data_IF_589223728398
#
_entry.id   IF_589223728398
#
_cell.length_a   1.000
_cell.length_b   1.000
_cell.length_c   1.000
_cell.angle_alpha   90.00
_cell.angle_beta   90.00
_cell.angle_gamma   90.00
#
_symmetry.space_group_name_H-M   'P 1'
#
loop_
_entity.id
_entity.type
_entity.pdbx_description
1 polymer ?
#
# COMPACT_ATOMS: atom_id res chain seq x y z
N UNK A 1 -29.87 -76.66 -12.06
CA UNK A 1 -29.63 -75.34 -11.71
C UNK A 1 -29.54 -74.99 -12.74
N UNK A 2 -30.66 -73.65 -12.89
CA UNK A 2 -30.92 -73.20 -13.89
C UNK A 2 -30.55 -72.16 -13.65
N UNK A 3 -29.49 -71.66 -14.98
CA UNK A 3 -29.11 -70.30 -14.98
C UNK A 3 -30.12 -68.87 -15.19
N UNK A 4 -29.62 -67.91 -13.98
CA UNK A 4 -30.80 -67.17 -14.05
C UNK A 4 -30.73 -66.42 -15.76
N UNK A 5 -31.98 -65.98 -16.54
CA UNK A 5 -32.26 -65.70 -17.26
C UNK A 5 -31.51 -64.46 -17.68
N UNK A 6 -30.73 -63.76 -18.81
CA UNK A 6 -30.20 -62.45 -19.06
C UNK A 6 -31.32 -61.22 -18.75
N UNK A 7 -32.70 -61.69 -18.97
CA UNK A 7 -33.10 -60.32 -18.31
C UNK A 7 -33.56 -60.05 -16.86
N UNK A 8 -32.98 -61.46 -16.05
CA UNK A 8 -33.19 -60.90 -14.72
C UNK A 8 -31.97 -60.27 -14.21
N UNK A 9 -30.72 -60.61 -14.74
CA UNK A 9 -29.40 -59.93 -14.18
C UNK A 9 -29.75 -58.57 -15.01
N UNK A 10 -30.12 -58.40 -15.74
CA UNK A 10 -29.95 -56.45 -16.51
C UNK A 10 -31.23 -56.07 -15.33
N UNK A 11 -32.60 -56.79 -14.93
CA UNK A 11 -33.01 -56.18 -14.26
C UNK A 11 -32.60 -55.58 -12.91
N UNK A 12 -31.77 -56.81 -11.75
CA UNK A 12 -31.18 -56.26 -11.02
C UNK A 12 -29.77 -55.89 -10.96
N UNK A 13 -29.49 -55.45 -11.73
CA UNK A 13 -28.46 -54.31 -12.66
C UNK A 13 -28.76 -53.16 -12.57
N UNK A 14 -30.09 -52.82 -13.11
CA UNK A 14 -30.60 -51.76 -13.06
C UNK A 14 -30.96 -51.32 -11.68
N UNK A 15 -31.50 -51.68 -11.10
CA UNK A 15 -32.35 -51.79 -9.79
C UNK A 15 -30.58 -51.20 -8.37
N UNK A 16 -29.44 -52.19 -8.69
CA UNK A 16 -28.60 -51.51 -8.36
C UNK A 16 -28.09 -50.35 -8.75
N UNK A 17 -28.10 -49.73 -9.93
CA UNK A 17 -27.70 -48.40 -10.09
C UNK A 17 -28.47 -47.16 -9.90
N UNK A 18 -29.82 -48.13 -10.10
CA UNK A 18 -30.85 -47.07 -9.21
C UNK A 18 -30.68 -46.86 -7.40
N UNK A 19 -30.23 -47.49 -6.66
CA UNK A 19 -29.63 -47.60 -5.02
C UNK A 19 -28.29 -46.94 -5.69
N UNK A 20 -27.32 -47.12 -6.00
CA UNK A 20 -26.70 -46.73 -6.06
C UNK A 20 -26.54 -45.08 -6.55
N UNK A 21 -27.70 -44.15 -7.58
CA UNK A 21 -28.00 -43.32 -7.95
C UNK A 21 -28.96 -42.72 -6.62
N UNK A 22 -29.87 -43.44 -6.23
CA UNK A 22 -30.26 -42.39 -4.84
C UNK A 22 -29.19 -42.15 -3.71
N UNK A 23 -28.22 -43.52 -3.44
CA UNK A 23 -26.91 -42.89 -2.43
C UNK A 23 -26.34 -42.10 -2.92
N UNK A 24 -26.14 -41.53 -4.10
CA UNK A 24 -25.46 -40.80 -4.79
C UNK A 24 -26.12 -39.30 -4.50
N UNK A 25 -27.15 -39.49 -4.90
CA UNK A 25 -28.09 -38.33 -4.83
C UNK A 25 -28.42 -37.89 -2.85
N UNK A 26 -27.94 -39.00 -2.56
CA UNK A 26 -28.27 -38.29 -0.41
C UNK A 26 -27.15 -37.73 -0.36
N UNK A 27 -26.20 -38.21 -0.81
CA UNK A 27 -24.26 -38.17 -0.49
C UNK A 27 -24.56 -36.55 -1.38
N UNK A 28 -24.79 -36.44 -1.92
CA UNK A 28 -24.45 -34.51 -2.70
C UNK A 28 -25.33 -34.13 -2.28
N UNK A 29 -26.82 -34.05 -1.51
CA UNK A 29 -27.88 -33.78 -0.82
C UNK A 29 -27.00 -33.43 0.90
N UNK A 30 -26.48 -34.46 1.08
CA UNK A 30 -25.85 -33.91 2.58
C UNK A 30 -24.87 -32.96 2.98
N UNK A 31 -24.26 -33.23 1.25
CA UNK A 31 -22.51 -32.52 1.27
C UNK A 31 -23.46 -30.75 1.01
N UNK A 32 -24.36 -30.91 0.95
CA UNK A 32 -24.89 -29.33 0.21
C UNK A 32 -25.88 -28.81 1.40
N UNK A 33 -26.31 -29.56 2.00
CA UNK A 33 -26.92 -29.46 3.18
C UNK A 33 -25.94 -29.36 4.32
N UNK A 34 -24.28 -29.53 4.30
CA UNK A 34 -23.31 -29.44 5.19
C UNK A 34 -23.02 -27.89 4.91
N UNK A 35 -23.80 -26.75 5.61
CA UNK A 35 -23.98 -25.35 5.97
C UNK A 35 -22.58 -25.12 6.42
N UNK A 36 -21.65 -26.48 7.26
CA UNK A 36 -19.98 -26.07 6.32
C UNK A 36 -19.16 -25.30 5.71
N UNK A 37 -19.48 -26.13 4.52
CA UNK A 37 -19.21 -25.57 3.38
C UNK A 37 -19.29 -24.21 2.89
N UNK A 38 -20.60 -23.82 3.29
CA UNK A 38 -21.41 -21.93 3.60
C UNK A 38 -20.74 -21.15 4.23
N UNK A 39 -19.87 -21.75 5.14
CA UNK A 39 -18.94 -21.06 5.97
C UNK A 39 -18.35 -20.39 5.08
N UNK A 40 -18.14 -18.91 4.85
CA UNK A 40 -17.37 -17.93 4.21
C UNK A 40 -16.12 -17.65 5.12
N UNK A 41 -15.34 -18.70 5.38
CA UNK A 41 -14.30 -18.12 5.82
C UNK A 41 -13.60 -17.29 5.76
N UNK A 42 -13.67 -15.86 6.85
CA UNK A 42 -12.78 -14.83 6.38
C UNK A 42 -12.21 -14.32 5.33
N UNK A 43 -11.89 -13.76 4.20
CA UNK A 43 -10.81 -13.91 3.41
C UNK A 43 -9.84 -13.26 4.76
N UNK A 44 -8.32 -13.96 3.88
CA UNK A 44 -7.26 -13.76 4.45
C UNK A 44 -6.82 -12.34 4.69
N UNK A 45 -7.28 -11.45 3.61
CA UNK A 45 -7.07 -9.99 3.56
C UNK A 45 -8.64 -8.99 4.33
N UNK A 46 -9.16 -9.90 5.19
CA UNK A 46 -10.07 -8.99 5.92
C UNK A 46 -9.48 -8.75 7.11
N UNK A 47 -9.66 -7.69 7.26
CA UNK A 47 -8.91 -7.21 9.00
C UNK A 47 -9.78 -7.31 10.04
N UNK A 48 -9.67 -7.54 10.67
CA UNK A 48 -10.25 -7.59 12.08
C UNK A 48 -10.07 -6.23 12.96
N UNK A 49 -10.97 -6.16 14.50
CA UNK A 49 -10.83 -5.38 15.38
C UNK A 49 -9.60 -5.07 16.21
N UNK A 50 -8.56 -6.27 16.13
CA UNK A 50 -6.93 -5.70 16.57
C UNK A 50 -6.12 -5.34 15.76
N UNK A 51 -6.42 -5.52 13.85
CA UNK A 51 -5.47 -4.25 13.33
C UNK A 51 -6.23 -3.08 13.34
N UNK A 52 -7.35 -3.01 13.74
CA UNK A 52 -7.81 -1.45 13.00
C UNK A 52 -6.92 -0.88 14.88
N UNK A 53 -7.26 -1.37 15.59
CA UNK A 53 -6.90 -0.64 17.46
C UNK A 53 -5.07 -0.75 17.22
N UNK A 54 -4.95 -1.70 16.68
CA UNK A 54 -3.29 -1.38 17.01
C UNK A 54 -2.48 -0.75 15.78
N UNK A 55 -3.46 -0.60 14.43
CA UNK A 55 -2.94 0.29 13.49
C UNK A 55 -3.27 2.04 14.04
N UNK A 56 -4.46 1.76 14.48
CA UNK A 56 -4.04 3.77 15.22
C UNK A 56 -3.30 3.87 16.39
N UNK A 57 -3.32 2.97 17.17
CA UNK A 57 -2.43 3.19 18.65
C UNK A 57 -0.94 3.39 17.96
N UNK A 58 -0.78 3.00 16.82
CA UNK A 58 0.63 2.55 16.05
C UNK A 58 0.76 4.19 15.84
N UNK A 59 -0.08 4.27 15.12
CA UNK A 59 -0.19 6.05 14.01
C UNK A 59 -0.02 7.05 14.81
N UNK A 60 -0.92 6.84 16.39
CA UNK A 60 -1.33 8.44 17.32
C UNK A 60 -0.46 8.30 18.08
N UNK A 61 0.42 6.93 18.08
CA UNK A 61 2.13 7.08 18.86
C UNK A 61 3.24 7.87 18.11
N UNK A 62 3.27 7.39 16.83
CA UNK A 62 3.70 7.92 16.15
C UNK A 62 3.74 9.57 15.75
N UNK A 63 2.44 10.18 15.72
CA UNK A 63 1.72 11.15 15.42
C UNK A 63 2.29 12.25 16.48
N UNK A 64 1.97 11.75 17.74
CA UNK A 64 2.77 12.66 18.93
C UNK A 64 4.12 12.82 19.46
N UNK A 65 4.91 11.43 18.59
CA UNK A 65 6.27 11.33 18.62
C UNK A 65 6.71 12.14 17.78
N UNK A 66 6.02 12.79 16.65
CA UNK A 66 6.77 13.48 15.42
C UNK A 66 6.52 14.68 16.22
N UNK A 67 5.76 15.07 16.72
CA UNK A 67 5.56 16.28 17.07
C UNK A 67 6.28 16.62 18.26
N UNK A 68 6.83 16.14 18.86
CA UNK A 68 7.70 16.04 20.73
C UNK A 68 8.82 17.04 20.52
N UNK A 69 9.03 18.39 21.35
CA UNK A 69 10.13 19.06 21.49
C UNK A 69 11.02 18.78 21.82
N UNK A 70 11.30 17.45 22.89
CA UNK A 70 12.81 17.30 23.34
C UNK A 70 13.14 16.39 22.17
N UNK A 71 12.32 15.42 21.05
CA UNK A 71 13.11 14.69 20.01
C UNK A 71 13.52 16.25 19.02
N UNK A 72 12.84 17.67 19.17
CA UNK A 72 13.07 18.61 18.33
C UNK A 72 14.72 18.51 18.57
N UNK A 73 14.63 19.06 19.65
CA UNK A 73 16.02 19.65 20.27
C UNK A 73 17.42 18.78 20.46
N UNK A 74 16.90 17.57 20.43
CA UNK A 74 18.32 16.31 20.88
C UNK A 74 18.48 16.36 19.41
N UNK A 75 17.73 16.33 18.28
CA UNK A 75 18.20 16.54 16.99
C UNK A 75 19.26 17.84 16.56
N UNK A 76 18.56 19.39 16.91
CA UNK A 76 18.97 20.50 16.66
C UNK A 76 20.34 20.41 17.23
N UNK A 77 20.79 19.99 18.36
CA UNK A 77 22.03 19.38 18.78
C UNK A 77 22.81 18.83 18.06
N UNK A 78 22.51 17.31 17.47
CA UNK A 78 23.50 16.99 16.25
C UNK A 78 24.21 18.01 15.20
N UNK A 79 22.84 18.58 14.65
CA UNK A 79 22.94 19.93 13.46
C UNK A 79 24.03 20.86 14.31
N UNK A 80 23.60 21.59 14.99
CA UNK A 80 24.45 22.32 16.11
C UNK A 80 25.48 22.27 15.91
N UNK A 81 26.40 21.08 16.40
CA UNK A 81 27.17 20.23 16.45
C UNK A 81 28.07 20.09 15.08
N UNK A 82 27.47 19.26 14.05
CA UNK A 82 27.79 19.42 12.87
C UNK A 82 28.26 20.57 11.95
N UNK A 83 27.39 21.62 12.46
CA UNK A 83 28.03 23.36 11.59
C UNK A 83 29.21 23.72 12.31
N UNK A 84 29.73 23.29 13.11
CA UNK A 84 30.74 23.98 13.52
C UNK A 84 32.43 23.25 12.85
N UNK A 85 33.26 24.21 13.12
CA UNK A 85 34.42 23.72 12.09
C UNK A 85 35.03 22.86 12.39
N UNK A 86 34.93 22.06 14.44
CA UNK A 86 35.38 20.95 14.75
C UNK A 86 33.93 20.45 15.43
N UNK A 87 33.47 19.65 15.11
CA UNK A 87 32.35 18.67 15.51
C UNK A 87 33.42 17.92 16.62
N UNK A 88 32.36 17.82 18.06
CA UNK A 88 33.02 16.38 19.35
C UNK A 88 32.03 15.47 18.80
N UNK A 89 30.89 15.46 18.53
CA UNK A 89 30.18 14.17 18.41
C UNK A 89 30.12 12.59 17.32
N UNK A 90 30.38 11.47 17.42
CA UNK A 90 30.09 11.00 16.35
C UNK A 90 29.35 11.50 15.24
N UNK A 91 27.83 11.68 15.17
CA UNK A 91 27.24 12.25 14.41
C UNK A 91 27.52 13.41 13.69
N UNK A 92 28.05 14.43 14.40
CA UNK A 92 28.78 15.70 14.47
C UNK A 92 29.50 15.79 13.28
N UNK A 93 30.36 14.61 13.51
CA UNK A 93 31.41 14.67 12.47
C UNK A 93 31.01 14.13 11.17
N UNK A 94 30.70 13.05 11.18
CA UNK A 94 29.74 12.62 10.17
C UNK A 94 29.22 12.81 9.57
N UNK A 95 28.27 14.43 9.83
CA UNK A 95 27.60 14.98 9.26
C UNK A 95 28.25 16.37 9.33
N UNK A 96 29.09 16.38 9.04
CA UNK A 96 29.85 18.10 9.40
C UNK A 96 29.78 19.06 8.06
N UNK A 97 29.40 19.88 8.19
CA UNK A 97 28.86 20.81 7.04
C UNK A 97 29.21 21.93 7.13
N UNK A 98 30.01 22.60 7.69
CA UNK A 98 30.69 24.10 8.15
C UNK A 98 31.62 24.38 6.56
N UNK A 99 31.06 25.38 5.99
CA UNK A 99 31.54 26.41 5.16
C UNK A 99 31.60 25.92 3.60
N UNK A 100 29.96 24.77 3.96
CA UNK A 100 30.11 25.04 2.43
C UNK A 100 29.26 25.67 1.73
N UNK A 101 29.56 25.82 0.52
CA UNK A 101 28.81 27.03 -0.81
C UNK A 101 27.66 26.62 -0.87
N UNK A 102 26.72 25.66 -0.24
CA UNK A 102 25.13 25.65 -0.76
C UNK A 102 24.42 26.44 0.65
N UNK A 103 25.08 26.96 1.23
CA UNK A 103 24.41 27.64 2.31
C UNK A 103 25.10 29.28 1.59
N UNK A 104 26.42 29.57 1.55
CA UNK A 104 26.52 30.97 1.70
C UNK A 104 27.59 30.79 0.46
N UNK A 105 27.38 32.42 -0.65
CA UNK A 105 28.59 32.51 -1.49
C UNK A 105 29.30 33.66 -1.36
N UNK A 106 30.11 33.77 -2.26
CA UNK A 106 31.18 35.02 -2.21
C UNK A 106 30.39 36.20 -2.48
N UNK A 107 29.74 37.08 -1.83
CA UNK A 107 29.25 38.44 -2.60
C UNK A 107 30.27 39.30 -2.98
N UNK A 108 30.02 40.43 -3.74
CA UNK A 108 30.92 41.89 -4.28
C UNK A 108 31.38 42.25 -2.78
N UNK A 109 32.55 42.33 -2.44
CA UNK A 109 33.62 42.89 -1.62
C UNK A 109 34.14 41.91 -0.46
N UNK A 110 34.21 40.49 -1.27
CA UNK A 110 34.62 39.10 -0.06
C UNK A 110 33.71 38.60 0.72
N UNK A 111 33.05 39.21 1.63
CA UNK A 111 32.10 38.45 2.65
C UNK A 111 31.34 37.58 2.08
N UNK A 112 31.14 36.43 2.87
CA UNK A 112 30.30 35.32 2.57
C UNK A 112 28.91 35.74 3.16
N UNK A 113 27.74 35.00 2.20
CA UNK A 113 26.30 35.57 2.55
C UNK A 113 25.20 34.92 2.39
N UNK A 114 24.10 34.74 2.53
CA UNK A 114 23.15 33.81 2.27
C UNK A 114 23.42 34.95 0.73
N UNK A 115 23.16 33.99 -0.28
CA UNK A 115 21.97 34.85 -1.66
C UNK A 115 21.03 33.65 -1.74
N UNK A 116 19.92 33.98 -3.17
CA UNK A 116 19.14 33.55 -3.22
C UNK A 116 20.00 32.62 -5.04
N UNK A 117 19.28 31.91 -5.17
CA UNK A 117 19.50 31.13 -6.41
C UNK A 117 19.66 32.53 -7.65
N UNK A 118 19.14 33.50 -8.07
CA UNK A 118 19.07 34.54 -8.42
C UNK A 118 20.12 35.60 -8.61
N UNK A 119 20.92 35.19 -7.72
CA UNK A 119 22.33 35.70 -7.45
C UNK A 119 22.47 37.27 -6.73
N UNK A 120 21.06 37.50 -7.10
CA UNK A 120 21.03 39.42 -7.13
C UNK A 120 20.33 40.08 -5.59
N UNK A 121 19.64 38.85 -4.99
CA UNK A 121 18.94 39.86 -3.66
C UNK A 121 19.12 38.36 -2.39
N UNK A 122 19.11 39.39 -1.26
CA UNK A 122 19.66 38.06 -0.39
C UNK A 122 18.05 37.93 0.35
N UNK A 123 18.36 36.12 0.44
CA UNK A 123 16.89 35.16 0.87
C UNK A 123 16.02 36.41 2.19
N UNK A 124 14.54 36.14 1.96
CA UNK A 124 14.52 36.54 3.54
C UNK A 124 14.49 35.76 4.45
N UNK A 125 14.91 36.44 5.51
CA UNK A 125 15.69 35.48 6.75
C UNK A 125 14.96 34.41 7.25
N UNK A 126 15.55 33.66 7.32
CA UNK A 126 15.13 31.96 7.41
C UNK A 126 14.65 31.21 6.32
N UNK A 127 14.99 31.59 5.67
CA UNK A 127 14.35 31.05 4.11
C UNK A 127 15.55 31.02 2.74
N UNK A 128 16.65 30.67 3.36
CA UNK A 128 17.84 30.65 2.29
C UNK A 128 17.94 29.05 1.65
N UNK A 129 17.37 28.18 2.60
CA UNK A 129 17.06 27.02 1.83
C UNK A 129 16.35 26.53 0.98
N UNK A 130 15.07 27.06 1.31
CA UNK A 130 14.24 27.01 0.39
C UNK A 130 14.66 28.07 -1.33
N UNK A 131 15.45 29.02 -1.23
CA UNK A 131 15.88 29.51 -1.76
C UNK A 131 16.83 29.29 -2.97
N UNK A 132 17.78 28.35 -1.91
CA UNK A 132 19.35 28.15 -2.74
C UNK A 132 19.60 26.83 -2.31
N UNK A 133 20.43 25.72 -3.42
CA UNK A 133 21.51 25.15 -2.57
C UNK A 133 20.91 23.60 -2.02
N UNK A 134 19.85 23.67 -2.34
CA UNK A 134 19.24 22.76 -0.99
C UNK A 134 18.23 21.75 -1.84
N UNK A 135 17.78 21.92 -3.12
CA UNK A 135 17.53 20.86 -3.87
C UNK A 135 18.34 20.11 -5.05
N UNK A 136 18.18 18.71 -4.68
CA UNK A 136 19.05 18.11 -5.36
C UNK A 136 18.69 18.07 -6.89
N UNK A 137 17.72 18.41 -7.34
CA UNK A 137 16.75 18.43 -8.67
C UNK A 137 16.67 19.65 -9.29
N UNK A 138 17.11 20.92 -8.41
CA UNK A 138 16.91 22.29 -9.47
C UNK A 138 18.11 22.17 -10.74
N UNK A 139 17.62 22.10 -11.64
CA UNK A 139 18.29 22.72 -12.80
C UNK A 139 18.98 23.55 -13.10
N UNK A 140 19.04 24.85 -12.14
CA UNK A 140 19.93 25.96 -12.31
C UNK A 140 21.45 25.64 -11.78
N UNK A 141 22.14 27.15 -11.75
CA UNK A 141 23.61 27.02 -11.44
C UNK A 141 23.68 26.66 -9.52
N UNK A 142 22.52 26.84 -9.10
CA UNK A 142 22.65 26.57 -7.61
C UNK A 142 22.52 24.99 -7.21
N UNK A 143 22.10 23.79 -7.92
CA UNK A 143 22.15 22.68 -7.92
C UNK A 143 23.28 21.84 -7.11
N UNK A 144 22.83 21.72 -5.36
CA UNK A 144 23.79 21.01 -4.79
C UNK A 144 25.33 20.55 -5.31
N UNK A 145 24.78 19.07 -5.94
CA UNK A 145 25.40 18.43 -6.69
C UNK A 145 26.59 19.31 -7.54
N UNK A 146 26.44 20.10 -8.12
CA UNK A 146 27.20 21.38 -8.77
C UNK A 146 28.14 21.79 -7.81
N UNK A 147 27.54 22.23 -7.33
CA UNK A 147 27.88 23.44 -6.09
C UNK A 147 29.36 22.69 -5.13
N UNK A 148 28.96 21.69 -4.63
CA UNK A 148 29.96 20.92 -3.63
C UNK A 148 30.48 19.93 -4.31
N UNK A 149 30.55 19.78 -5.85
CA UNK A 149 30.99 18.92 -6.77
C UNK A 149 32.83 20.15 -7.07
N UNK A 150 32.17 21.14 -6.92
CA UNK A 150 33.02 22.53 -7.79
C UNK A 150 33.88 22.41 -6.25
N UNK A 151 33.50 23.13 -5.22
CA UNK A 151 34.26 22.81 -3.72
C UNK A 151 35.15 22.02 -3.54
N UNK A 152 34.67 20.88 -3.57
CA UNK A 152 35.09 19.59 -3.01
C UNK A 152 35.97 18.48 -3.60
N UNK A 153 35.77 18.61 -5.40
CA UNK A 153 36.07 17.78 -5.50
C UNK A 153 34.32 16.59 -6.73
N UNK A 154 34.47 15.76 -7.61
CA UNK A 154 33.47 14.70 -7.90
C UNK A 154 33.25 14.20 -6.97
N UNK A 155 34.06 13.01 -6.68
CA UNK A 155 33.53 11.93 -5.32
C UNK A 155 33.03 12.90 -3.94
N UNK A 156 33.98 13.52 -3.78
CA UNK A 156 33.79 14.02 -2.51
C UNK A 156 32.57 14.98 -2.02
N UNK A 157 32.33 15.90 -3.58
CA UNK A 157 31.36 16.89 -3.63
C UNK A 157 30.10 15.98 -3.08
N UNK A 158 30.04 14.84 -3.98
CA UNK A 158 28.82 14.03 -4.09
C UNK A 158 28.67 13.15 -2.40
N UNK A 159 29.48 13.13 -2.30
CA UNK A 159 29.16 12.37 -0.24
C UNK A 159 29.31 13.60 0.44
N UNK A 160 29.69 15.01 0.39
CA UNK A 160 29.26 15.72 0.90
C UNK A 160 27.78 16.32 0.64
N UNK A 161 27.19 16.24 -0.52
CA UNK A 161 25.55 17.11 -0.54
C UNK A 161 25.33 16.07 0.32
N UNK A 162 25.14 14.75 0.50
CA UNK A 162 24.51 13.80 1.13
C UNK A 162 24.38 13.92 2.87
N UNK A 163 25.77 14.19 3.12
CA UNK A 163 26.19 14.84 4.35
C UNK A 163 25.43 16.05 4.73
N UNK A 164 25.43 16.81 4.14
CA UNK A 164 24.81 18.71 4.44
C UNK A 164 23.48 18.50 4.19
N UNK A 165 22.68 18.04 3.31
CA UNK A 165 21.37 17.69 3.37
C UNK A 165 20.89 16.89 4.62
N UNK A 166 21.45 15.89 4.65
CA UNK A 166 21.16 14.80 6.05
C UNK A 166 21.60 15.79 6.93
N UNK A 167 22.27 16.39 7.60
CA UNK A 167 22.42 17.09 8.54
C UNK A 167 21.42 18.36 8.55
N UNK A 168 20.81 19.22 7.05
CA UNK A 168 19.54 19.76 7.50
C UNK A 168 18.42 19.36 8.29
N UNK A 169 18.24 17.83 7.40
CA UNK A 169 16.99 17.29 8.19
C UNK A 169 17.23 17.13 9.68
N UNK A 170 18.44 17.59 10.55
CA UNK A 170 17.88 17.29 12.05
C UNK A 170 18.21 18.96 12.97
N UNK A 171 18.34 20.02 11.75
CA UNK A 171 17.51 21.03 12.28
C UNK A 171 16.54 21.45 12.87
N UNK A 172 16.33 22.73 13.51
CA UNK A 172 14.42 22.90 13.39
C UNK A 172 13.97 23.34 12.63
N UNK A 173 14.91 23.60 11.19
CA UNK A 173 14.21 24.03 10.20
C UNK A 173 13.86 23.17 9.56
N UNK A 174 14.69 21.79 9.01
CA UNK A 174 14.45 20.99 8.37
C UNK A 174 14.67 21.34 6.98
N UNK A 175 15.00 20.46 6.21
CA UNK A 175 15.50 20.32 5.01
C UNK A 175 14.08 20.73 3.97
N UNK A 176 13.88 21.61 2.85
CA UNK A 176 12.91 22.02 1.91
C UNK A 176 12.90 20.49 1.21
N UNK A 177 10.88 20.50 0.60
CA UNK A 177 10.82 19.10 0.14
C UNK A 177 11.27 19.16 -1.13
N UNK A 178 11.80 17.79 -1.77
CA UNK A 178 12.36 17.90 -2.96
C UNK A 178 11.19 18.62 -4.38
N UNK A 179 12.23 19.24 -5.31
CA UNK A 179 11.35 19.43 -6.17
C UNK A 179 10.99 21.13 -5.64
N UNK A 180 11.22 21.24 -4.58
CA UNK A 180 11.12 22.91 -4.19
C UNK A 180 11.34 24.36 -5.06
N UNK A 181 12.40 23.40 -5.76
CA UNK A 181 12.80 25.03 -6.92
C UNK A 181 11.98 24.75 -8.27
N UNK A 182 11.29 24.29 -8.10
CA UNK A 182 10.37 24.18 -9.51
C UNK A 182 8.63 24.84 -9.65
N UNK A 183 9.00 25.50 -8.16
CA UNK A 183 7.94 26.14 -7.78
C UNK A 183 8.36 27.83 -7.51
N UNK A 184 9.36 27.94 -8.16
CA UNK A 184 9.73 29.55 -8.03
C UNK A 184 9.06 30.35 -9.03
N UNK A 185 8.94 31.75 -8.97
CA UNK A 185 8.41 32.34 -9.74
C UNK A 185 8.77 33.83 -9.99
N UNK A 186 9.15 34.40 -10.87
CA UNK A 186 9.29 36.19 -10.66
C UNK A 186 8.05 36.96 -10.62
N UNK A 187 8.29 37.83 -9.27
CA UNK A 187 7.66 38.70 -8.69
C UNK A 187 8.15 40.15 -8.27
N UNK A 188 7.97 40.64 -9.64
CA UNK A 188 8.90 42.54 -9.08
C UNK A 188 9.93 42.55 -9.44
N UNK A 189 10.45 42.00 -10.47
CA UNK A 189 12.10 41.91 -10.49
C UNK A 189 12.91 40.41 -10.01
N UNK A 190 12.09 39.92 -8.71
CA UNK A 190 12.87 39.51 -7.81
C UNK A 190 11.96 37.68 -7.66
N UNK A 191 13.03 36.76 -7.68
CA UNK A 191 13.14 35.61 -7.05
C UNK A 191 11.98 35.28 -5.65
N UNK A 192 10.61 34.85 -5.80
CA UNK A 192 9.93 34.28 -5.04
C UNK A 192 9.60 32.49 -5.24
N UNK A 193 8.69 32.11 -4.29
CA UNK A 193 8.39 30.59 -4.47
C UNK A 193 6.98 30.87 -3.95
N UNK A 194 6.11 29.39 -4.31
CA UNK A 194 5.02 29.85 -4.73
C UNK A 194 4.48 28.76 -2.96
N UNK A 195 5.04 27.99 -3.01
CA UNK A 195 5.34 27.65 -1.12
C UNK A 195 5.44 28.46 -0.12
N UNK A 196 6.26 29.67 -0.08
CA UNK A 196 6.46 30.85 0.37
C UNK A 196 4.86 31.10 0.24
N UNK A 197 4.14 31.44 -0.44
CA UNK A 197 2.88 32.34 -0.87
C UNK A 197 1.78 31.48 0.00
N UNK A 198 1.95 30.43 -0.60
CA UNK A 198 0.81 29.63 0.61
C UNK A 198 1.09 29.33 2.06
N UNK A 199 2.37 29.41 2.44
CA UNK A 199 2.46 29.86 3.73
C UNK A 199 2.04 31.35 4.38
N UNK A 200 2.57 32.69 3.51
CA UNK A 200 2.10 33.62 3.75
C UNK A 200 0.46 33.97 3.88
N UNK A 201 -0.04 32.83 2.98
CA UNK A 201 -1.81 32.66 3.02
C UNK A 201 -2.53 32.13 3.68
N UNK A 202 -1.69 31.07 4.56
CA UNK A 202 -1.99 30.36 5.60
C UNK A 202 -1.66 30.98 6.99
N UNK A 203 -0.90 31.54 7.63
CA UNK A 203 -0.51 32.47 8.11
C UNK A 203 -1.41 33.64 8.44
N UNK A 204 -2.11 33.99 7.55
CA UNK A 204 -2.93 35.66 7.48
C UNK A 204 -4.31 35.56 8.71
N UNK A 205 -5.09 34.39 8.90
CA UNK A 205 -5.60 34.27 9.85
C UNK A 205 -4.96 33.73 11.48
N UNK A 206 -4.08 34.12 11.29
CA UNK A 206 -3.17 32.85 12.32
C UNK A 206 -1.86 33.78 13.06
N UNK A 207 -1.83 34.37 14.05
CA UNK A 207 -0.43 35.47 15.00
C UNK A 207 0.62 34.16 14.44
N UNK A 208 1.05 33.51 13.72
CA UNK A 208 1.78 32.77 13.89
C UNK A 208 3.42 33.31 12.79
N UNK A 209 4.48 32.82 13.12
CA UNK A 209 5.60 33.20 12.68
C UNK A 209 5.85 32.32 11.35
N UNK A 210 5.86 33.16 10.45
CA UNK A 210 5.75 32.65 8.47
C UNK A 210 6.98 31.26 8.95
N UNK A 211 8.21 31.77 9.20
CA UNK A 211 9.54 30.82 9.22
C UNK A 211 9.25 29.55 9.47
N UNK A 212 8.48 29.69 11.07
CA UNK A 212 7.95 28.24 11.93
C UNK A 212 7.38 27.35 11.26
N UNK A 213 5.65 28.60 10.24
CA UNK A 213 5.26 27.85 10.09
C UNK A 213 5.45 26.96 8.50
N UNK A 214 6.34 27.79 7.50
CA UNK A 214 6.73 27.09 6.54
C UNK A 214 7.72 25.99 6.83
N UNK A 215 8.33 25.87 7.89
CA UNK A 215 8.99 24.70 8.16
C UNK A 215 8.80 23.10 8.72
N UNK A 216 6.89 23.68 9.33
CA UNK A 216 6.31 22.60 9.63
C UNK A 216 5.70 22.00 8.52
N UNK A 217 5.18 22.93 7.39
CA UNK A 217 4.32 22.28 6.36
C UNK A 217 4.92 21.68 5.28
N UNK A 218 6.45 22.21 4.93
CA UNK A 218 7.08 21.94 3.84
C UNK A 218 8.30 22.16 3.94
N UNK A 219 9.46 21.38 5.09
CA UNK A 219 10.45 20.82 4.89
C UNK A 219 10.51 19.30 5.75
N UNK A 220 11.10 18.41 5.13
CA UNK A 220 11.17 17.08 5.69
C UNK A 220 12.55 17.24 7.01
N UNK A 221 12.09 16.66 8.44
CA UNK A 221 13.03 16.82 9.51
C UNK A 221 13.06 15.21 9.93
N UNK A 222 14.44 15.06 10.02
CA UNK A 222 15.02 13.59 10.66
C UNK A 222 13.92 13.26 11.83
N UNK A 223 12.98 13.66 12.71
CA UNK A 223 12.23 13.46 13.61
C UNK A 223 11.49 12.87 12.50
N UNK A 224 10.63 13.63 11.53
CA UNK A 224 9.11 12.78 10.81
C UNK A 224 9.87 11.52 10.54
N UNK A 225 11.13 11.63 9.39
CA UNK A 225 11.75 9.95 9.32
C UNK A 225 12.10 9.46 10.15
N UNK A 226 12.50 9.35 11.38
CA UNK A 226 12.29 8.43 12.16
C UNK A 226 11.28 7.72 13.21
N UNK A 227 10.15 8.76 13.48
CA UNK A 227 9.39 7.93 13.55
C UNK A 227 8.38 7.45 12.50
N UNK A 228 8.10 7.85 11.81
CA UNK A 228 7.74 6.71 9.88
C UNK A 228 8.56 5.20 10.13
N UNK A 229 9.92 5.50 10.48
CA UNK A 229 10.18 4.19 10.78
C UNK A 229 10.53 3.42 12.30
N UNK A 230 9.93 4.11 13.18
CA UNK A 230 9.03 3.66 14.31
C UNK A 230 7.71 2.89 13.95
N UNK A 231 6.86 3.74 13.11
CA UNK A 231 5.65 3.41 12.64
C UNK A 231 5.54 1.87 12.18
N UNK A 232 6.50 1.78 11.07
CA UNK A 232 6.83 0.56 9.45
C UNK A 232 7.56 -0.37 10.70
N UNK A 233 8.30 -0.06 11.99
CA UNK A 233 8.75 -0.77 12.55
C UNK A 233 7.64 -2.00 13.88
N UNK A 234 6.54 -0.73 14.17
CA UNK A 234 5.62 -1.79 14.95
C UNK A 234 4.59 -2.11 14.26
N UNK A 235 4.22 -2.03 12.64
CA UNK A 235 3.71 -2.76 12.15
C UNK A 235 4.18 -3.86 11.60
N UNK A 236 5.45 -4.27 11.32
CA UNK A 236 6.23 -5.32 11.34
C UNK A 236 6.35 -6.05 12.67
N UNK A 237 6.42 -5.66 13.75
CA UNK A 237 6.15 -6.30 14.73
C UNK A 237 4.82 -6.86 14.89
N UNK A 238 3.75 -6.33 14.96
CA UNK A 238 2.38 -6.51 14.84
C UNK A 238 2.21 -7.75 13.85
N UNK A 239 2.60 -7.94 12.32
CA UNK A 239 2.47 -9.06 11.61
C UNK A 239 3.06 -9.83 12.28
N UNK A 240 4.39 -9.99 12.64
CA UNK A 240 4.87 -10.97 13.13
C UNK A 240 4.43 -11.62 14.22
N UNK A 241 3.99 -10.89 15.32
CA UNK A 241 3.18 -11.58 16.42
C UNK A 241 2.32 -12.22 16.17
N UNK A 242 1.13 -11.51 14.86
CA UNK A 242 -0.34 -12.20 14.46
C UNK A 242 -0.37 -13.17 13.47
N UNK A 243 0.91 -13.24 12.91
CA UNK A 243 1.40 -14.36 11.80
C UNK A 243 0.45 -14.06 10.62
N UNK A 244 0.45 -12.71 10.21
CA UNK A 244 -0.17 -11.61 9.29
C UNK A 244 0.81 -12.52 8.59
N UNK A 245 -0.14 -13.13 7.17
CA UNK A 245 1.21 -13.67 6.14
C UNK A 245 0.59 -12.72 4.57
N UNK A 246 -0.47 -12.32 5.05
CA UNK A 246 -1.72 -11.60 3.28
C UNK A 246 -1.26 -10.10 3.52
N UNK A 247 -0.29 -9.72 2.10
CA UNK A 247 -0.32 -8.56 2.06
C UNK A 247 -0.91 -7.60 1.64
N UNK A 248 -2.08 -7.96 1.10
CA UNK A 248 -3.47 -7.10 1.00
C UNK A 248 -3.46 -6.93 2.52
N UNK A 249 -3.40 -7.63 3.66
CA UNK A 249 -3.80 -7.04 4.93
C UNK A 249 -2.94 -6.50 5.43
N UNK A 250 -1.41 -6.66 5.55
CA UNK A 250 -0.40 -5.79 5.86
C UNK A 250 -0.50 -4.19 5.15
N UNK A 251 -0.68 -4.15 3.60
CA UNK A 251 -0.68 -2.93 3.68
C UNK A 251 -2.13 -2.38 3.93
N UNK A 252 -3.07 -2.91 4.04
CA UNK A 252 -4.28 -2.13 4.74
C UNK A 252 -4.12 -1.63 6.10
N UNK A 253 -3.61 -2.54 7.42
CA UNK A 253 -2.87 -2.06 8.36
C UNK A 253 -1.96 -0.86 8.17
N UNK A 254 -1.07 -1.26 7.63
CA UNK A 254 -0.56 -0.05 7.33
C UNK A 254 -0.46 1.60 7.00
N UNK A 255 -1.71 1.47 6.12
CA UNK A 255 -2.39 2.37 5.44
C UNK A 255 -3.20 3.69 6.59
N UNK A 256 -3.81 2.79 7.45
CA UNK A 256 -4.62 2.96 8.74
C UNK A 256 -3.74 3.64 9.85
N UNK A 257 -2.15 3.09 9.85
CA UNK A 257 -1.65 3.58 10.86
C UNK A 257 -1.04 4.60 10.00
N UNK A 258 -0.79 4.83 9.24
CA UNK A 258 0.50 5.85 8.45
C UNK A 258 -0.74 6.94 8.18
N UNK A 259 -2.26 6.39 7.83
CA UNK A 259 -3.20 7.80 7.90
C UNK A 259 -3.15 8.15 9.38
N UNK A 260 -3.48 7.38 10.48
CA UNK A 260 -3.44 7.65 11.69
C UNK A 260 -2.39 8.59 12.07
N UNK A 261 -1.12 8.87 12.01
CA UNK A 261 0.15 9.51 12.18
C UNK A 261 -0.24 10.83 11.81
N UNK A 262 -0.27 10.74 10.34
CA UNK A 262 -0.48 11.57 9.04
C UNK A 262 -1.63 12.86 9.93
N UNK A 263 -2.91 12.66 9.50
CA UNK A 263 -3.64 13.60 10.62
C UNK A 263 -3.53 13.71 12.50
N UNK A 264 -2.93 12.78 12.88
CA UNK A 264 -2.24 13.16 13.91
C UNK A 264 -1.21 14.34 14.61
N UNK A 265 -0.34 13.61 13.43
CA UNK A 265 0.84 15.14 13.37
C UNK A 265 0.04 16.44 12.74
N UNK A 266 -0.90 16.60 11.79
CA UNK A 266 -1.78 17.69 11.22
C UNK A 266 -2.33 18.17 12.58
N UNK A 267 -3.11 17.69 13.03
CA UNK A 267 -4.17 17.83 13.77
C UNK A 267 -3.61 18.74 15.29
N UNK A 268 -2.17 18.08 15.64
CA UNK A 268 -1.35 18.82 16.76
C UNK A 268 -0.59 19.66 16.38
N UNK A 269 -0.29 19.65 14.82
CA UNK A 269 -0.01 21.41 14.46
C UNK A 269 -1.07 22.19 14.45
N UNK A 270 -2.51 22.26 14.09
CA UNK A 270 -3.40 23.03 13.89
C UNK A 270 -3.82 23.35 15.09
N UNK A 271 -3.54 22.44 16.14
CA UNK A 271 -4.04 22.71 17.71
C UNK A 271 -3.10 24.15 18.15
N UNK A 272 -1.67 23.38 17.89
CA UNK A 272 -0.28 24.42 18.55
C UNK A 272 0.01 25.54 17.87
N UNK A 273 -0.81 25.56 16.79
CA UNK A 273 -0.31 26.52 15.74
C UNK A 273 -1.58 27.88 15.19
N UNK A 274 -2.51 27.58 15.90
CA UNK A 274 -3.68 28.41 15.57
C UNK A 274 -4.34 28.56 14.50
N UNK A 275 -4.38 26.87 13.76
CA UNK A 275 -4.76 26.53 12.76
C UNK A 275 -4.45 26.18 11.71
N UNK A 276 -2.84 26.27 11.77
CA UNK A 276 -1.66 26.15 11.12
C UNK A 276 -1.37 24.11 10.73
N UNK A 277 -1.73 23.32 9.96
CA UNK A 277 -1.32 22.16 10.03
C UNK A 277 0.36 21.74 9.95
N UNK A 278 0.81 20.53 10.81
CA UNK A 278 2.30 19.99 10.48
C UNK A 278 1.98 18.57 9.32
N UNK A 279 2.74 18.91 8.32
CA UNK A 279 2.39 18.01 7.31
C UNK A 279 4.16 16.87 7.25
N UNK A 280 4.14 15.89 7.98
CA UNK A 280 4.56 15.03 7.69
C UNK A 280 5.01 14.03 6.60
N UNK A 281 6.07 15.32 5.38
CA UNK A 281 6.14 14.41 4.12
C UNK A 281 6.04 13.01 4.34
N UNK A 282 7.59 12.38 4.86
CA UNK A 282 7.92 10.86 4.73
C UNK A 282 6.94 9.98 5.11
N UNK A 283 5.83 10.00 6.11
CA UNK A 283 4.32 9.57 6.23
C UNK A 283 3.47 9.73 5.58
N UNK A 284 3.46 10.36 4.75
CA UNK A 284 2.79 10.79 3.32
C UNK A 284 2.92 10.21 2.35
N UNK A 285 4.44 10.29 1.96
CA UNK A 285 4.79 9.04 0.73
C UNK A 285 4.20 7.78 0.91
N UNK A 286 4.65 7.42 2.14
CA UNK A 286 4.86 5.91 2.50
C UNK A 286 3.25 5.55 2.57
N UNK A 287 2.37 6.79 2.80
CA UNK A 287 0.74 6.27 2.56
C UNK A 287 0.72 5.66 1.23
N UNK A 288 0.88 7.06 0.32
CA UNK A 288 1.13 7.01 -0.79
C UNK A 288 1.25 5.80 -1.37
N UNK A 289 2.66 5.26 -1.08
CA UNK A 289 3.07 3.98 -1.62
C UNK A 289 1.90 3.11 -1.19
N UNK A 290 1.55 2.86 -0.01
CA UNK A 290 1.04 1.68 0.45
C UNK A 290 -0.26 1.40 -0.15
N UNK A 291 -1.37 2.38 -0.48
CA UNK A 291 -2.36 2.95 -1.42
C UNK A 291 -1.65 2.01 -2.56
N UNK A 292 -1.01 2.27 -3.03
CA UNK A 292 -0.36 2.19 -4.74
C UNK A 292 -0.45 0.35 -4.55
N UNK A 293 0.51 0.13 -3.44
CA UNK A 293 0.56 -1.31 -3.31
C UNK A 293 -1.16 -2.11 -3.33
N UNK A 294 -1.68 -1.32 -2.37
CA UNK A 294 -2.98 -1.82 -2.17
C UNK A 294 -3.90 -2.03 -3.44
N UNK A 295 -3.67 -0.95 -4.28
CA UNK A 295 -4.65 -0.86 -5.69
C UNK A 295 -3.73 -2.40 -6.47
N UNK A 296 -2.22 -2.43 -6.39
CA UNK A 296 -1.82 -3.45 -7.31
C UNK A 296 -2.42 -4.87 -7.10
N UNK A 297 -2.43 -5.41 -5.69
CA UNK A 297 -2.69 -6.37 -5.04
C UNK A 297 -4.06 -6.81 -5.57
N UNK A 298 -5.12 -5.47 -4.88
CA UNK A 298 -6.50 -5.98 -5.34
C UNK A 298 -6.66 -6.51 -6.97
N UNK A 299 -6.17 -5.43 -8.09
CA UNK A 299 -6.50 -5.64 -8.98
C UNK A 299 -5.85 -6.78 -9.56
N UNK A 300 -4.59 -7.58 -9.15
CA UNK A 300 -4.20 -8.96 -9.27
C UNK A 300 -4.97 -9.83 -8.70
N UNK A 301 -5.70 -9.83 -7.63
CA UNK A 301 -6.66 -10.62 -6.71
C UNK A 301 -8.15 -10.86 -8.07
N UNK A 302 -8.14 -9.48 -8.16
CA UNK A 302 -9.40 -9.38 -8.92
C UNK A 302 -9.20 -10.89 -10.34
N UNK A 303 -8.27 -10.38 -10.94
CA UNK A 303 -8.31 -11.20 -12.16
C UNK A 303 -7.84 -12.12 -11.94
N UNK A 304 -7.22 -12.64 -10.78
CA UNK A 304 -7.39 -14.14 -10.62
C UNK A 304 -8.62 -14.93 -10.07
N UNK A 305 -9.69 -13.87 -9.34
CA UNK A 305 -11.17 -14.54 -9.40
C UNK A 305 -12.09 -14.49 -10.98
N UNK A 306 -11.73 -13.61 -11.47
CA UNK A 306 -12.28 -13.69 -12.97
C UNK A 306 -11.67 -14.80 -13.69
N UNK A 307 -10.27 -15.17 -13.19
CA UNK A 307 -9.79 -16.79 -14.51
C UNK A 307 -11.06 -17.81 -13.65
N UNK A 308 -10.90 -17.92 -12.26
CA UNK A 308 -11.05 -19.00 -11.64
C UNK A 308 -12.79 -19.28 -11.83
N UNK A 309 -13.73 -18.13 -11.87
CA UNK A 309 -15.10 -18.07 -11.85
C UNK A 309 -15.02 -18.21 -13.54
N UNK A 310 -14.33 -17.85 -14.40
CA UNK A 310 -14.14 -18.34 -15.85
C UNK A 310 -14.01 -20.26 -16.15
N UNK A 311 -13.41 -20.38 -15.60
CA UNK A 311 -13.01 -22.06 -15.08
C UNK A 311 -14.08 -22.80 -14.55
N UNK A 312 -14.67 -22.70 -13.60
CA UNK A 312 -16.03 -22.80 -13.08
C UNK A 312 -17.19 -22.65 -13.98
N UNK A 313 -17.60 -21.86 -14.76
CA UNK A 313 -18.48 -21.16 -15.32
C UNK A 313 -18.32 -22.17 -16.75
N UNK A 314 -16.96 -22.98 -17.09
CA UNK A 314 -16.78 -23.04 -18.56
C UNK A 314 -17.12 -25.24 -18.25
N UNK A 315 -16.76 -25.14 -16.49
CA UNK A 315 -16.95 -26.30 -16.45
C UNK A 315 -18.00 -27.49 -15.97
N UNK A 316 -19.42 -26.27 -15.40
CA UNK A 316 -20.91 -26.03 -15.47
C UNK A 316 -21.26 -26.35 -16.59
N UNK A 317 -20.96 -25.62 -17.53
CA UNK A 317 -21.34 -25.59 -18.70
C UNK A 317 -20.93 -27.45 -19.54
N UNK A 318 -19.93 -27.73 -18.96
CA UNK A 318 -19.75 -29.32 -19.63
C UNK A 318 -20.28 -29.93 -19.00
N UNK A 319 -20.54 -29.91 -17.83
CA UNK A 319 -21.03 -30.76 -16.81
C UNK A 319 -22.87 -30.60 -17.18
N UNK A 320 -23.46 -29.82 -17.26
CA UNK A 320 -24.59 -29.22 -18.04
C UNK A 320 -24.81 -30.38 -19.28
N UNK A 321 -23.69 -30.14 -20.19
CA UNK A 321 -24.06 -30.99 -21.35
C UNK A 321 -23.63 -32.14 -21.54
N UNK A 322 -23.07 -32.67 -20.54
CA UNK A 322 -22.86 -34.31 -20.29
C UNK A 322 -24.57 -35.06 -20.00
N UNK A 323 -25.01 -33.99 -18.89
CA UNK A 323 -26.12 -34.44 -18.36
C UNK A 323 -27.40 -34.68 -19.36
N UNK A 324 -27.39 -33.47 -20.28
CA UNK A 324 -28.32 -33.22 -20.72
C UNK A 324 -28.21 -34.70 -22.01
N UNK A 325 -26.67 -35.18 -22.57
CA UNK A 325 -26.42 -36.04 -23.19
C UNK A 325 -26.53 -37.77 -22.69
N UNK A 326 -26.57 -37.57 -21.46
CA UNK A 326 -26.98 -39.14 -20.64
C UNK A 326 -28.16 -38.68 -20.21
N UNK A 327 -29.19 -37.42 -20.10
CA UNK A 327 -30.58 -37.38 -20.28
C UNK A 327 -30.88 -37.69 -21.45
N UNK A 328 -30.47 -37.45 -22.33
CA UNK A 328 -31.25 -38.19 -23.95
C UNK A 328 -31.44 -39.36 -24.06
N UNK A 329 -31.01 -40.19 -23.74
CA UNK A 329 -30.45 -41.37 -24.10
C UNK A 329 -31.99 -42.21 -22.86
N UNK A 330 -32.46 -41.40 -22.32
CA UNK A 330 -33.54 -41.67 -21.07
C UNK A 330 -35.22 -41.58 -22.08
N UNK A 331 -35.56 -42.33 -22.19
CA UNK A 331 -36.94 -42.32 -22.83
C UNK A 331 -37.66 -41.91 -22.05
N UNK A 332 -38.56 -40.51 -21.60
CA UNK A 332 -39.54 -39.77 -21.40
C UNK A 332 -40.65 -40.25 -21.74
N UNK A 333 -41.20 -41.16 -20.57
CA UNK A 333 -42.70 -41.73 -20.93
C UNK A 333 -43.82 -40.58 -20.35
N UNK A 334 -44.88 -40.10 -21.10
CA UNK A 334 -45.83 -39.00 -20.33
C UNK A 334 -46.76 -39.63 -18.92
N UNK A 335 -46.30 -40.70 -18.84
CA UNK A 335 -47.23 -41.40 -17.86
C UNK A 335 -46.57 -43.07 -17.58
N UNK A 336 -46.91 -43.28 -16.15
CA UNK A 336 -46.19 -44.38 -15.81
C UNK A 336 -46.56 -45.75 -16.56
N UNK A 337 -47.74 -45.39 -17.05
CA UNK A 337 -48.25 -46.49 -18.20
C UNK A 337 -47.75 -46.73 -19.19
N UNK A 338 -47.02 -45.44 -19.60
CA UNK A 338 -46.18 -45.36 -20.60
C UNK A 338 -44.39 -46.37 -20.33
N UNK A 339 -44.62 -46.08 -19.54
CA UNK A 339 -43.21 -47.06 -19.00
C UNK A 339 -43.36 -48.43 -18.29
N UNK A 340 -44.68 -49.00 -18.09
CA UNK A 340 -45.37 -49.98 -17.83
C UNK A 340 -45.09 -51.03 -19.18
N UNK A 341 -45.49 -50.31 -20.50
CA UNK A 341 -45.75 -50.83 -21.75
C UNK A 341 -44.57 -50.95 -22.84
N UNK A 342 -43.46 -50.43 -22.20
CA UNK A 342 -42.05 -50.42 -23.07
C UNK A 342 -41.74 -51.82 -22.12
N UNK A 343 -41.41 -51.96 -21.29
CA UNK A 343 -41.05 -53.21 -20.29
C UNK A 343 -42.08 -54.06 -20.26
N UNK A 344 -43.45 -54.49 -20.65
CA UNK A 344 -43.71 -55.47 -21.46
C UNK A 344 -43.45 -56.05 -22.83
N UNK A 345 -43.16 -55.07 -23.74
CA UNK A 345 -42.65 -54.75 -25.21
C UNK A 345 -41.29 -55.37 -24.92
N UNK A 346 -40.11 -55.57 -24.23
CA UNK A 346 -39.18 -55.79 -24.37
C UNK A 346 -39.20 -56.85 -23.68
N UNK A 347 -39.69 -57.69 -22.82
CA UNK A 347 -40.36 -58.88 -21.84
C UNK A 347 -40.89 -59.20 -22.91
N UNK A 348 -41.79 -59.24 -23.86
CA UNK A 348 -42.07 -59.81 -25.28
C UNK A 348 -41.14 -60.55 -25.75
N UNK A 349 -40.32 -59.27 -26.24
CA UNK A 349 -38.86 -59.57 -27.05
C UNK A 349 -38.09 -60.61 -26.85
N UNK A 350 -37.83 -60.82 -25.02
CA UNK A 350 -37.37 -61.68 -24.33
C UNK A 350 -38.08 -63.06 -24.23
N UNK A 351 -39.38 -62.68 -24.60
CA UNK A 351 -39.84 -64.73 -24.70
C UNK A 351 -39.68 -64.52 -26.23
N UNK A 352 -39.99 -64.10 -27.13
CA UNK A 352 -40.01 -63.93 -28.19
C UNK A 352 -38.56 -64.66 -28.88
N UNK A 353 -37.63 -63.97 -28.19
CA UNK A 353 -36.29 -64.80 -28.33
C UNK A 353 -36.05 -66.11 -27.88
N UNK A 354 -36.86 -66.08 -26.29
CA UNK A 354 -36.30 -67.46 -26.00
C UNK A 354 -36.61 -68.42 -26.65
N UNK A 355 -38.32 -68.28 -27.12
CA UNK A 355 -38.88 -69.22 -27.79
C UNK A 355 -38.18 -69.43 -29.34
N UNK A 356 -37.51 -68.78 -29.78
CA UNK A 356 -36.84 -68.81 -31.24
C UNK A 356 -35.31 -69.20 -30.82
N UNK A 357 -35.48 -69.35 -29.30
CA UNK A 357 -33.90 -70.34 -29.21
C UNK A 357 -34.07 -71.77 -28.33
N UNK A 358 -35.47 -72.04 -27.69
CA UNK A 358 -35.79 -73.36 -27.45
C UNK A 358 -36.94 -74.06 -28.59
N UNK A 359 -36.52 -73.49 -29.68
CA UNK A 359 -37.21 -74.22 -31.08
C UNK A 359 -36.23 -75.32 -31.63
N UNK A 360 -35.42 -75.73 -30.87
CA UNK A 360 -34.52 -77.05 -31.53
C UNK A 360 -35.52 -78.73 -30.97
#
# INVERSE_FOLDING_TARGET
MTKPTPALNVFENSLLQLDQLEQNIQLIHRDILNISYLEVNRSPSALDGYDYAFALVFGVLGGIASSNKRIEVMLDKVHTDSSKSNPKAFLGKLLQHNGDEIDQATMSGGLKGFINRDYESRPEVGFHRLMRGHDPFSMSGDNPFQLLCNQHGLLKGILQVFRHLTADTFSKQGLPIPFHSFFDYEKDGKLSNWLLKITKESVKAADVNQVTAFNHMFTVRMQDIGVQGLVYALCRAYFFAHDIKDDIRKSQVKIIAYTSCFFTHGITGMVRQGGVPYINWPTLSMLMKEMFVLFKLNYQEIKSLERVTASLVTENRLLERKVYETGNSLVSHVDGSGYIRELQKQDRIFEDLVDFFEED
#
